data_IF_829779496400
#
_entry.id   IF_829779496400
#
_cell.length_a   1.000
_cell.length_b   1.000
_cell.length_c   1.000
_cell.angle_alpha   90.00
_cell.angle_beta   90.00
_cell.angle_gamma   90.00
#
_symmetry.space_group_name_H-M   'P 1'
#
loop_
_entity.id
_entity.type
_entity.pdbx_description
1 polymer ?
#
# COMPACT_ATOMS: atom_id res chain seq x y z
N UNK A 1 1.42 8.70 2.62
CA UNK A 1 2.87 8.97 2.99
C UNK A 1 4.17 8.59 1.85
N UNK A 2 3.95 7.63 0.69
CA UNK A 2 5.04 7.15 0.07
C UNK A 2 4.15 6.94 -1.89
N UNK A 3 4.97 7.50 -2.20
CA UNK A 3 4.56 6.93 -3.94
C UNK A 3 5.89 6.86 -4.52
N UNK A 4 5.82 5.95 -5.47
CA UNK A 4 6.75 5.78 -6.89
C UNK A 4 5.92 5.74 -7.96
N UNK A 5 6.10 5.99 -8.90
CA UNK A 5 5.50 6.57 -9.79
C UNK A 5 5.70 5.34 -10.60
N UNK A 6 4.62 4.28 -11.15
CA UNK A 6 5.08 2.70 -11.99
C UNK A 6 5.27 2.15 -10.97
N UNK A 7 5.20 1.65 -9.92
CA UNK A 7 5.33 1.25 -8.87
C UNK A 7 4.31 0.92 -8.17
N UNK A 8 3.42 1.85 -7.55
CA UNK A 8 2.38 1.89 -6.24
C UNK A 8 2.62 3.00 -5.49
N UNK A 9 1.26 3.14 -5.04
CA UNK A 9 0.84 4.45 -3.97
C UNK A 9 0.76 3.82 -2.53
N UNK A 10 0.96 4.32 -1.55
CA UNK A 10 0.83 3.96 -0.09
C UNK A 10 0.14 4.77 0.70
N UNK A 11 -0.31 4.52 1.73
CA UNK A 11 -1.31 5.23 2.62
C UNK A 11 -1.77 4.37 3.88
N UNK A 12 -2.32 5.17 5.20
CA UNK A 12 -3.12 4.51 5.96
C UNK A 12 -2.33 4.53 7.66
N UNK A 13 -1.25 4.60 7.57
CA UNK A 13 -0.13 5.01 8.43
C UNK A 13 0.42 6.00 9.34
N UNK A 14 0.34 7.01 8.36
CA UNK A 14 0.61 8.58 9.12
C UNK A 14 -0.32 9.46 8.78
N UNK A 15 -0.51 10.51 9.42
CA UNK A 15 -1.05 11.53 9.13
C UNK A 15 -0.25 12.63 8.15
N UNK A 16 -0.33 13.87 7.73
CA UNK A 16 0.33 14.56 6.85
C UNK A 16 1.38 15.22 7.14
N UNK A 17 1.41 15.17 8.78
CA UNK A 17 2.72 16.15 9.15
C UNK A 17 3.55 14.35 9.45
N UNK A 18 3.39 13.26 9.61
CA UNK A 18 4.23 11.77 9.26
C UNK A 18 4.04 11.63 10.75
N UNK A 19 3.16 11.65 11.67
CA UNK A 19 3.12 11.02 12.60
C UNK A 19 2.24 9.71 12.68
N UNK A 20 2.92 9.07 12.99
CA UNK A 20 2.59 7.41 13.11
C UNK A 20 0.63 7.80 13.48
N UNK A 21 -0.11 6.93 13.09
CA UNK A 21 -1.14 6.53 13.62
C UNK A 21 -1.71 5.19 15.09
N UNK A 22 -2.49 5.67 15.37
CA UNK A 22 -2.66 4.13 16.65
C UNK A 22 -3.25 3.20 15.38
N UNK A 23 -2.66 2.03 15.52
CA UNK A 23 -3.35 1.29 14.92
C UNK A 23 -3.78 -0.32 16.31
N UNK A 24 -5.33 -1.16 15.93
CA UNK A 24 -5.34 -2.20 16.24
C UNK A 24 -4.00 -3.10 16.26
N UNK A 25 -4.03 -4.34 16.51
CA UNK A 25 -2.79 -5.76 16.38
C UNK A 25 -2.74 -6.24 14.83
N UNK A 26 -1.54 -6.68 15.09
CA UNK A 26 -1.15 -7.07 13.38
C UNK A 26 -2.13 -8.43 12.98
N UNK A 27 -2.12 -8.58 11.77
CA UNK A 27 -3.18 -9.48 11.52
C UNK A 27 -2.05 -10.44 10.82
N UNK A 28 -2.71 -11.86 10.53
CA UNK A 28 -2.49 -12.74 9.31
C UNK A 28 -2.25 -12.30 8.15
N UNK A 29 -0.73 -13.00 7.42
CA UNK A 29 -0.74 -12.60 6.09
C UNK A 29 -1.46 -13.46 5.23
N UNK A 30 -2.65 -13.48 4.43
CA UNK A 30 -3.00 -13.91 3.46
C UNK A 30 -2.79 -13.99 2.13
N UNK A 31 -1.19 -13.46 1.69
CA UNK A 31 -1.31 -13.68 0.40
C UNK A 31 -0.99 -14.96 -0.37
N UNK A 32 -1.49 -15.97 0.29
CA UNK A 32 -1.26 -17.28 -0.54
C UNK A 32 -2.86 -17.00 -1.38
N UNK A 33 -3.68 -16.55 -1.17
CA UNK A 33 -5.39 -16.77 -1.23
C UNK A 33 -5.41 -16.62 -2.78
N UNK A 34 -4.31 -16.34 -3.68
CA UNK A 34 -4.20 -17.62 -5.03
C UNK A 34 -4.48 -15.57 -5.52
N UNK A 35 -4.94 -14.46 -4.82
CA UNK A 35 -4.67 -12.99 -5.93
C UNK A 35 -3.15 -12.32 -5.78
N UNK A 36 -3.47 -11.76 -7.03
CA UNK A 36 -2.03 -11.23 -7.89
C UNK A 36 -1.99 -10.01 -7.75
N UNK A 37 -0.83 -9.25 -7.44
CA UNK A 37 -0.20 -7.89 -7.26
C UNK A 37 -0.52 -7.34 -8.81
N UNK A 38 -1.67 -7.21 -9.49
CA UNK A 38 -1.68 -6.54 -10.68
C UNK A 38 -1.93 -5.51 -10.61
N UNK A 39 -1.98 -4.44 -11.40
CA UNK A 39 -1.78 -3.01 -12.02
C UNK A 39 -3.86 -2.77 -11.09
N UNK A 40 -4.04 -1.61 -10.20
CA UNK A 40 -4.88 -1.55 -9.55
C UNK A 40 -5.50 -2.33 -8.40
N UNK A 41 -4.80 -3.41 -8.19
CA UNK A 41 -5.22 -4.11 -7.08
C UNK A 41 -4.47 -3.14 -5.57
N UNK A 42 -5.27 -3.35 -4.48
CA UNK A 42 -5.04 -3.30 -3.27
C UNK A 42 -4.94 -3.91 -2.47
N UNK A 43 -3.20 -4.08 -1.74
CA UNK A 43 -2.77 -5.21 -0.94
C UNK A 43 -2.23 -4.51 0.52
N UNK A 44 -2.03 -5.48 1.55
CA UNK A 44 -1.63 -5.02 2.75
C UNK A 44 -0.28 -4.22 2.81
N UNK A 45 0.48 -3.18 3.00
CA UNK A 45 1.77 -3.19 3.31
C UNK A 45 2.14 -3.26 4.18
N UNK A 46 3.38 -4.32 4.96
CA UNK A 46 3.93 -4.49 5.62
C UNK A 46 5.48 -4.50 6.15
N UNK A 47 5.89 -4.94 7.72
CA UNK A 47 7.37 -5.16 7.56
C UNK A 47 7.95 -6.25 7.17
N UNK A 48 9.53 -6.36 7.29
CA UNK A 48 9.56 -7.91 7.01
C UNK A 48 9.12 -9.02 7.75
N UNK A 49 8.59 -8.81 8.61
CA UNK A 49 7.85 -10.18 9.36
C UNK A 49 6.83 -10.34 8.91
N UNK A 50 6.13 -11.29 8.01
CA UNK A 50 4.85 -11.63 7.15
C UNK A 50 3.85 -11.47 7.92
N UNK A 51 3.65 -11.38 8.91
CA UNK A 51 2.38 -11.46 10.19
C UNK A 51 2.42 -9.86 10.42
N UNK A 52 3.02 -8.85 10.16
CA UNK A 52 2.98 -7.74 10.61
C UNK A 52 1.98 -6.33 10.46
N UNK A 53 1.45 -7.24 9.22
CA UNK A 53 0.56 -6.02 8.34
C UNK A 53 -0.61 -5.27 9.77
N UNK A 54 -1.07 -4.14 9.69
CA UNK A 54 -2.07 -3.56 10.57
C UNK A 54 -2.92 -2.35 9.98
N UNK A 55 -2.73 -1.38 8.87
CA UNK A 55 -3.51 -0.20 8.73
C UNK A 55 -2.70 0.06 7.23
N UNK A 56 -1.62 0.16 7.33
CA UNK A 56 -0.94 0.39 5.76
C UNK A 56 -1.10 -0.60 4.65
N UNK A 57 -1.79 0.26 3.54
CA UNK A 57 -2.19 -0.63 2.32
C UNK A 57 -1.51 0.50 1.26
N UNK A 58 -1.79 -0.37 -0.15
CA UNK A 58 -1.38 0.09 -0.92
C UNK A 58 -1.46 -0.67 -2.13
N UNK A 59 -1.84 0.71 -3.49
CA UNK A 59 -2.82 0.17 -4.77
C UNK A 59 -1.58 0.43 -5.45
N UNK A 60 -1.34 -0.72 -6.18
CA UNK A 60 -0.65 -1.35 -7.49
C UNK A 60 -0.63 -0.61 -8.34
N UNK A 61 0.71 0.47 -9.19
CA UNK A 61 0.01 1.20 -10.30
C UNK A 61 0.94 0.50 -11.75
N UNK A 62 0.94 -0.92 -11.18
CA UNK A 62 1.55 -1.84 -12.31
C UNK A 62 1.39 -3.42 -12.24
N UNK A 63 1.76 -4.25 -12.65
CA UNK A 63 2.07 -5.73 -12.11
C UNK A 63 3.15 -5.76 -11.85
N UNK A 64 2.70 -5.45 -10.00
CA UNK A 64 4.34 -6.18 -9.26
C UNK A 64 4.21 -7.82 -8.98
N UNK A 65 4.66 -8.74 -9.75
CA UNK A 65 4.59 -9.67 -9.90
C UNK A 65 6.07 -10.54 -8.66
N UNK A 66 6.26 -9.80 -8.42
CA UNK A 66 7.71 -9.83 -7.41
C UNK A 66 6.88 -9.67 -6.06
N UNK A 67 5.70 -8.65 -5.82
CA UNK A 67 4.84 -8.52 -4.65
C UNK A 67 4.05 -9.87 -4.02
N UNK A 68 4.15 -10.96 -5.03
CA UNK A 68 3.43 -12.37 -5.07
C UNK A 68 4.06 -13.01 -4.16
N UNK A 69 2.85 -13.85 -3.52
CA UNK A 69 3.43 -15.14 -2.63
C UNK A 69 3.94 -16.28 -3.48
N UNK A 70 5.33 -16.55 -2.88
CA UNK A 70 5.86 -17.66 -3.45
C UNK A 70 6.39 -19.06 -2.46
N UNK A 71 6.47 -18.30 -1.41
CA UNK A 71 6.36 -19.72 -0.63
C UNK A 71 6.06 -19.04 1.08
N UNK A 72 6.57 -19.45 1.82
CA UNK A 72 6.78 -19.53 3.46
C UNK A 72 7.75 -18.63 3.97
N UNK A 73 8.41 -18.52 3.17
CA UNK A 73 9.28 -17.37 4.00
C UNK A 73 9.16 -15.97 3.94
N UNK A 74 10.02 -15.26 5.21
CA UNK A 74 9.76 -13.77 4.98
C UNK A 74 9.65 -13.22 3.69
N UNK A 75 10.65 -13.38 2.70
CA UNK A 75 10.80 -12.55 1.61
C UNK A 75 10.21 -13.34 0.83
N UNK A 76 9.74 -14.10 0.68
CA UNK A 76 8.76 -15.10 -0.33
C UNK A 76 7.32 -15.29 -0.17
N UNK A 77 6.70 -14.69 1.18
CA UNK A 77 5.36 -14.43 1.45
C UNK A 77 4.48 -13.90 0.44
N UNK A 78 4.81 -12.79 0.01
CA UNK A 78 4.10 -11.98 -0.27
C UNK A 78 3.24 -10.64 0.39
N UNK A 79 2.33 -10.51 -0.40
CA UNK A 79 1.89 -9.18 0.43
C UNK A 79 0.36 -9.77 -0.05
N UNK A 80 -0.37 -9.55 0.57
CA UNK A 80 -1.89 -9.85 0.66
C UNK A 80 -2.99 -8.86 0.23
N UNK A 81 -3.01 -9.33 -1.40
CA UNK A 81 -3.92 -8.45 -1.98
C UNK A 81 -5.21 -8.64 -1.63
N UNK A 82 -6.03 -7.69 -1.24
CA UNK A 82 -7.76 -7.94 -0.81
C UNK A 82 -8.59 -7.28 -1.29
N UNK A 83 -8.42 -6.25 -2.31
CA UNK A 83 -9.55 -5.76 -3.02
C UNK A 83 -8.57 -5.42 -4.54
N UNK A 84 -9.23 -4.09 -5.03
CA UNK A 84 -9.08 -3.86 -6.43
C UNK A 84 -10.16 -2.17 -6.55
N UNK A 85 -9.06 -1.31 -7.28
CA UNK A 85 -9.85 0.05 -7.90
C UNK A 85 -10.92 -0.95 -8.91
N UNK A 86 -12.38 0.16 -8.57
CA UNK A 86 -13.15 -0.57 -9.61
C UNK A 86 -13.54 0.80 -10.56
N UNK A 87 -13.27 1.66 -9.41
CA UNK A 87 -13.68 3.67 -10.59
C UNK A 87 -12.57 4.39 -9.87
N UNK A 88 -12.13 5.47 -10.64
CA UNK A 88 -11.45 6.12 -10.33
C UNK A 88 -9.78 5.81 -10.39
N UNK A 89 -8.99 5.01 -11.31
CA UNK A 89 -8.11 4.37 -11.62
C UNK A 89 -7.15 6.02 -12.22
N UNK A 90 -7.84 6.68 -12.88
CA UNK A 90 -7.19 7.48 -13.47
C UNK A 90 -6.62 8.62 -12.23
N UNK A 91 -7.35 8.67 -10.75
CA UNK A 91 -7.33 9.87 -10.08
C UNK A 91 -6.42 8.91 -9.19
N UNK A 92 -5.99 7.89 -9.07
CA UNK A 92 -4.88 6.41 -8.71
C UNK A 92 -3.10 7.18 -9.58
N UNK A 93 -3.37 7.14 -10.63
CA UNK A 93 -2.35 7.24 -11.55
C UNK A 93 -1.86 8.77 -11.60
N UNK A 94 -2.97 9.37 -11.73
CA UNK A 94 -2.58 10.87 -11.11
C UNK A 94 -1.71 11.16 -9.56
N UNK A 95 -1.97 10.70 -8.68
CA UNK A 95 -1.18 10.80 -7.60
C UNK A 95 0.03 10.09 -7.33
N UNK A 96 0.05 8.66 -8.66
CA UNK A 96 1.35 8.43 -8.83
C UNK A 96 2.26 8.99 -9.64
N UNK A 97 1.83 10.19 -10.19
CA UNK A 97 2.99 11.41 -10.88
C UNK A 97 3.39 12.31 -10.16
N UNK A 98 2.38 12.71 -8.71
CA UNK A 98 3.11 13.43 -8.08
C UNK A 98 4.76 13.73 -7.76
N UNK A 99 5.57 15.06 -7.23
CA UNK A 99 6.48 15.17 -6.91
C UNK A 99 6.43 14.68 -5.14
N UNK A 100 7.54 14.21 -5.31
CA UNK A 100 8.13 13.20 -3.89
C UNK A 100 9.89 13.91 -3.46
N UNK A 101 9.77 13.66 -2.01
CA UNK A 101 10.99 13.95 -1.31
C UNK A 101 11.41 13.12 -0.26
N UNK A 102 12.54 13.28 0.23
CA UNK A 102 12.66 12.02 1.15
C UNK A 102 12.96 13.10 2.21
N UNK A 103 11.73 12.73 3.35
CA UNK A 103 11.74 13.64 4.74
C UNK A 103 12.05 12.76 6.07
N UNK A 104 12.70 12.78 6.62
CA UNK A 104 13.63 12.26 7.97
C UNK A 104 13.59 11.27 7.81
N UNK A 105 13.01 9.96 8.00
CA UNK A 105 13.63 8.14 7.77
C UNK A 105 12.30 7.76 6.76
N UNK A 106 11.50 8.60 6.30
CA UNK A 106 10.59 8.16 5.03
C UNK A 106 11.45 8.54 3.74
N UNK A 107 10.95 7.92 2.64
CA UNK A 107 11.24 8.49 1.38
C UNK A 107 10.06 8.38 0.31
N UNK A 108 10.39 8.93 -0.51
CA UNK A 108 9.49 8.98 -1.63
C UNK A 108 8.05 9.54 -1.21
N UNK A 109 8.51 10.69 0.00
CA UNK A 109 7.04 11.53 0.27
C UNK A 109 6.33 12.56 -0.84
N UNK A 110 5.10 12.75 -0.95
CA UNK A 110 4.30 13.80 -1.44
C UNK A 110 4.81 15.10 -1.05
N UNK A 111 5.59 16.09 -1.84
CA UNK A 111 5.61 16.94 -1.08
C UNK A 111 4.82 18.36 -0.66
N UNK A 112 3.45 17.83 -1.72
CA UNK A 112 2.35 18.03 -1.35
C UNK A 112 1.73 16.97 -0.87
N UNK A 113 1.16 17.02 0.41
CA UNK A 113 0.19 16.29 1.10
C UNK A 113 -0.76 15.60 0.44
N UNK A 114 -0.96 14.10 -0.01
CA UNK A 114 -2.14 13.86 -0.60
C UNK A 114 -2.72 13.04 0.46
N UNK A 115 -3.80 13.52 1.12
CA UNK A 115 -4.86 13.17 2.33
C UNK A 115 -6.32 12.24 1.68
N UNK A 116 -6.00 11.14 2.13
CA UNK A 116 -7.81 10.61 2.57
C UNK A 116 -8.64 10.89 3.53
N UNK A 117 -9.41 11.68 2.97
CA UNK A 117 -10.40 12.32 3.86
C UNK A 117 -11.50 11.72 4.64
N UNK A 118 -12.16 10.74 4.11
CA UNK A 118 -13.06 9.84 4.50
C UNK A 118 -12.76 8.58 3.82
N UNK A 119 -13.53 7.69 4.71
CA UNK A 119 -13.42 6.10 3.75
C UNK A 119 -14.60 5.53 4.23
N UNK A 120 -15.70 5.16 2.95
CA UNK A 120 -17.02 4.56 3.11
C UNK A 120 -16.98 3.27 3.16
N UNK A 121 -17.51 2.69 3.97
CA UNK A 121 -18.07 0.95 3.52
C UNK A 121 -19.54 1.01 3.25
N UNK A 122 -19.77 0.73 1.87
CA UNK A 122 -21.46 0.29 1.25
C UNK A 122 -21.71 -0.67 1.59
N UNK A 123 -23.12 -1.16 1.99
CA UNK A 123 -23.66 -2.35 2.73
C UNK A 123 -25.02 -3.14 1.26
#
# INVERSE_FOLDING_TARGET
HRVIDGFMIQGGGFTADLTQKSTDKAISNEAGNGLKNTAGTIAMARTGNPHSATSQFFINLADNGFLNHKDQSPQGYGYAVFGKVIGGMDVVRNIGKVSTTDQAIHQNVPVKPVIIRRVNILK
#
